data_IF_717128940740
#
_entry.id   IF_717128940740
#
_cell.length_a   1.000
_cell.length_b   1.000
_cell.length_c   1.000
_cell.angle_alpha   90.00
_cell.angle_beta   90.00
_cell.angle_gamma   90.00
#
_symmetry.space_group_name_H-M   'P 1'
#
loop_
_entity.id
_entity.type
_entity.pdbx_description
1 polymer ?
#
# COMPACT_ATOMS: atom_id res chain seq x y z
N UNK A 1 2.54 22.09 86.86
CA UNK A 1 3.85 22.96 87.02
C UNK A 1 4.97 21.90 87.23
N UNK A 2 5.73 21.25 85.72
CA UNK A 2 7.38 20.89 86.27
C UNK A 2 7.54 21.03 84.40
N UNK A 3 8.53 21.76 84.40
CA UNK A 3 9.57 21.44 82.63
C UNK A 3 10.47 21.13 82.80
N UNK A 4 11.14 20.01 82.20
CA UNK A 4 11.93 18.97 82.11
C UNK A 4 12.63 19.14 80.71
N UNK A 5 13.28 20.12 80.00
CA UNK A 5 13.99 19.12 78.48
C UNK A 5 14.80 18.41 78.94
N UNK A 6 15.11 17.43 77.65
CA UNK A 6 16.03 16.65 77.35
C UNK A 6 16.02 16.22 75.75
N UNK A 7 17.04 16.90 75.06
CA UNK A 7 17.98 16.64 73.52
C UNK A 7 18.59 15.61 74.00
N UNK A 8 18.10 14.48 73.19
CA UNK A 8 19.27 13.85 72.51
C UNK A 8 18.98 12.96 71.54
N UNK A 9 20.04 12.73 70.62
CA UNK A 9 20.20 11.15 70.18
C UNK A 9 19.32 10.98 68.41
N UNK A 10 20.17 11.84 67.18
CA UNK A 10 20.14 11.23 65.91
C UNK A 10 20.46 10.00 66.15
N UNK A 11 20.00 8.79 65.66
CA UNK A 11 20.73 7.91 64.98
C UNK A 11 19.59 7.33 63.35
N UNK A 12 20.44 7.70 62.73
CA UNK A 12 20.38 6.91 61.44
C UNK A 12 19.75 5.58 60.93
N UNK A 13 19.13 5.47 60.13
CA UNK A 13 18.61 4.13 59.34
C UNK A 13 17.02 3.66 59.77
N UNK A 14 16.45 4.42 58.87
CA UNK A 14 15.28 3.41 58.42
C UNK A 14 15.15 3.67 57.36
N UNK A 15 15.91 3.65 56.27
CA UNK A 15 15.77 3.39 54.95
C UNK A 15 16.11 2.16 54.11
N UNK A 16 14.71 1.46 53.92
CA UNK A 16 13.95 -0.35 52.76
C UNK A 16 13.73 -0.85 53.40
N UNK A 17 12.37 -0.86 54.21
CA UNK A 17 11.14 -1.95 53.42
C UNK A 17 10.07 -1.51 52.99
N UNK A 18 9.92 -0.75 52.23
CA UNK A 18 8.56 -0.55 51.54
C UNK A 18 8.21 -0.57 50.44
N UNK A 19 9.31 -0.90 49.27
CA UNK A 19 9.25 -1.14 47.73
C UNK A 19 8.95 -2.54 47.33
N UNK A 20 7.90 -2.83 47.45
CA UNK A 20 7.68 -4.28 46.84
C UNK A 20 5.94 -4.13 46.89
N UNK A 21 5.20 -2.63 46.14
CA UNK A 21 4.02 -3.10 45.43
C UNK A 21 4.34 -2.81 43.72
N UNK A 22 4.56 -3.89 42.56
CA UNK A 22 4.41 -3.40 41.47
C UNK A 22 3.49 -2.38 41.15
N UNK A 23 3.03 -1.32 40.06
CA UNK A 23 3.08 -1.87 38.92
C UNK A 23 3.54 -1.46 37.71
N UNK A 24 4.68 -2.34 37.07
CA UNK A 24 5.01 -2.28 35.64
C UNK A 24 4.22 -2.58 35.27
N UNK A 25 2.99 -2.03 34.96
CA UNK A 25 1.41 -2.20 34.05
C UNK A 25 1.14 -0.66 33.40
N UNK A 26 2.55 0.12 33.12
CA UNK A 26 2.36 1.08 32.41
C UNK A 26 2.88 1.36 31.19
N UNK A 27 3.89 0.20 30.61
CA UNK A 27 4.61 -0.42 29.69
C UNK A 27 4.27 -1.33 28.35
N UNK A 28 3.07 -2.01 29.10
CA UNK A 28 2.68 -2.71 27.44
C UNK A 28 1.43 -2.05 27.09
N UNK A 29 0.84 -1.44 26.62
CA UNK A 29 0.02 -0.66 26.08
C UNK A 29 0.98 -0.13 24.27
N UNK A 30 2.42 -0.46 24.17
CA UNK A 30 2.85 -0.46 23.25
C UNK A 30 3.36 -1.59 22.17
N UNK A 31 2.88 -2.31 22.45
CA UNK A 31 3.67 -3.45 22.28
C UNK A 31 3.07 -4.79 21.31
N UNK A 32 1.35 -4.30 21.02
CA UNK A 32 0.75 -5.18 20.05
C UNK A 32 -0.10 -4.57 18.60
N UNK A 33 0.85 -3.96 18.04
CA UNK A 33 0.02 -3.56 16.78
C UNK A 33 1.25 -4.92 15.87
N UNK A 34 1.05 -5.86 16.29
CA UNK A 34 1.58 -6.81 15.12
C UNK A 34 0.86 -6.69 13.30
N UNK A 35 1.68 -6.53 12.03
CA UNK A 35 1.24 -6.09 11.14
C UNK A 35 1.75 -7.24 10.49
N UNK A 36 0.16 -8.16 10.17
CA UNK A 36 0.33 -9.39 9.56
C UNK A 36 0.78 -8.73 7.98
N UNK A 37 1.44 -9.58 7.54
CA UNK A 37 2.05 -9.61 5.70
C UNK A 37 1.78 -10.61 5.02
N UNK A 38 0.36 -10.31 4.16
CA UNK A 38 -0.01 -11.24 3.41
C UNK A 38 0.40 -10.85 2.25
N UNK A 39 0.66 -12.00 1.15
CA UNK A 39 1.03 -11.68 -0.77
C UNK A 39 1.73 -10.54 -0.27
N UNK A 40 2.85 -9.91 0.33
CA UNK A 40 3.39 -8.51 -0.01
C UNK A 40 2.89 -7.39 -0.32
N UNK A 41 1.49 -7.15 0.91
CA UNK A 41 0.65 -6.32 1.72
C UNK A 41 1.04 -6.35 2.94
N UNK A 42 0.88 -5.49 3.83
CA UNK A 42 0.42 -4.84 5.13
C UNK A 42 -0.88 -5.20 5.34
N UNK A 43 -1.38 -5.72 6.21
CA UNK A 43 -2.69 -5.52 6.89
C UNK A 43 -2.79 -5.30 7.86
N UNK A 44 -4.11 -4.33 8.47
CA UNK A 44 -4.43 -4.08 9.79
C UNK A 44 -4.97 -4.82 10.59
N UNK A 45 -4.01 -5.43 11.62
CA UNK A 45 -4.78 -6.44 12.32
C UNK A 45 -5.69 -6.31 13.16
N UNK A 46 -6.31 -5.53 13.38
CA UNK A 46 -7.88 -4.98 14.06
C UNK A 46 -8.70 -5.39 13.40
N UNK A 47 -8.42 -5.06 12.14
CA UNK A 47 -10.22 -4.95 11.11
C UNK A 47 -10.24 -6.17 11.27
N UNK A 48 -11.80 -6.23 10.99
CA UNK A 48 -12.37 -7.76 10.75
C UNK A 48 -11.91 -8.14 9.10
N UNK A 49 -12.07 -9.38 9.03
CA UNK A 49 -11.18 -10.09 7.85
C UNK A 49 -11.56 -9.73 6.53
N UNK A 50 -13.23 -9.43 6.17
CA UNK A 50 -13.57 -9.02 4.98
C UNK A 50 -13.45 -7.62 4.38
N UNK A 51 -12.83 -6.61 5.53
CA UNK A 51 -12.68 -5.38 5.39
C UNK A 51 -11.54 -5.25 5.06
N UNK A 52 -10.68 -6.02 5.86
CA UNK A 52 -9.06 -6.24 5.31
C UNK A 52 -8.42 -6.84 4.31
N UNK A 53 -9.51 -7.66 3.46
CA UNK A 53 -8.86 -7.84 2.17
C UNK A 53 -9.18 -6.87 1.17
N UNK A 54 -10.23 -5.86 1.17
CA UNK A 54 -10.41 -4.83 0.37
C UNK A 54 -9.52 -3.97 0.26
N UNK A 55 -7.87 -4.20 1.28
CA UNK A 55 -6.81 -3.23 1.03
C UNK A 55 -6.15 -3.61 -0.38
N UNK A 56 -6.43 -5.30 -0.69
CA UNK A 56 -5.99 -5.88 -2.13
C UNK A 56 -6.31 -5.27 -3.13
N UNK A 57 -5.56 -4.76 -3.99
CA UNK A 57 -5.84 -3.82 -5.43
C UNK A 57 -6.58 -5.06 -5.94
N UNK A 58 -8.03 -5.28 -6.65
CA UNK A 58 -8.69 -6.01 -7.48
C UNK A 58 -9.42 -6.72 -6.35
N UNK A 59 -9.66 -6.80 -4.97
CA UNK A 59 -10.37 -7.48 -4.18
C UNK A 59 -11.35 -6.18 -3.37
N UNK A 60 -13.03 -6.52 -4.05
CA UNK A 60 -14.34 -5.77 -3.64
C UNK A 60 -14.60 -6.27 -2.44
N UNK A 61 -15.65 -5.28 -1.82
CA UNK A 61 -16.34 -6.08 -1.12
C UNK A 61 -17.26 -7.44 -0.89
N UNK A 62 -17.97 -7.32 -2.22
CA UNK A 62 -18.65 -8.89 -2.68
C UNK A 62 -17.51 -10.05 -2.55
N UNK A 63 -16.33 -9.74 -3.33
CA UNK A 63 -15.28 -10.75 -3.68
C UNK A 63 -14.64 -11.19 -2.41
N UNK A 64 -14.68 -10.24 -1.32
CA UNK A 64 -14.06 -10.28 0.23
C UNK A 64 -14.75 -11.21 1.18
N UNK A 65 -16.04 -10.85 0.62
CA UNK A 65 -17.59 -11.81 1.56
C UNK A 65 -17.41 -13.68 1.07
N UNK A 66 -17.37 -13.30 -0.59
CA UNK A 66 -17.62 -14.79 -0.66
C UNK A 66 -15.77 -15.38 -0.58
N UNK A 67 -15.23 -14.92 -0.61
CA UNK A 67 -13.54 -15.62 0.13
C UNK A 67 -14.04 -15.81 1.62
N UNK A 68 -14.30 -15.16 2.39
CA UNK A 68 -14.44 -15.51 4.07
C UNK A 68 -15.58 -16.52 3.72
N UNK A 69 -17.14 -16.42 3.35
CA UNK A 69 -17.70 -17.33 3.10
C UNK A 69 -17.33 -18.54 2.71
N UNK A 70 -16.48 -18.70 2.06
CA UNK A 70 -15.61 -20.03 1.36
C UNK A 70 -15.02 -20.84 2.54
N UNK A 71 -14.68 -19.97 3.45
CA UNK A 71 -13.35 -20.45 4.48
C UNK A 71 -14.24 -20.12 5.17
N UNK A 72 -15.40 -20.76 5.68
CA UNK A 72 -16.08 -19.86 6.76
C UNK A 72 -15.97 -19.62 7.83
N UNK A 73 -15.62 -18.62 7.54
CA UNK A 73 -14.66 -17.00 8.53
C UNK A 73 -16.12 -16.18 8.55
N UNK A 74 -16.55 -16.51 10.62
CA UNK A 74 -17.32 -14.92 10.80
C UNK A 74 -17.25 -14.10 10.20
N UNK A 75 -18.25 -13.65 10.43
CA UNK A 75 -18.80 -11.96 9.85
C UNK A 75 -17.83 -11.12 10.71
N UNK A 76 -17.58 -11.07 11.90
CA UNK A 76 -16.62 -10.42 12.72
C UNK A 76 -15.84 -10.38 13.00
N UNK A 77 -14.79 -11.71 12.89
CA UNK A 77 -14.05 -12.26 12.84
C UNK A 77 -12.75 -11.17 12.48
N UNK A 78 -11.73 -10.75 13.37
CA UNK A 78 -10.39 -10.44 13.26
C UNK A 78 -9.22 -11.13 12.59
N UNK A 79 -8.68 -9.96 11.77
CA UNK A 79 -7.35 -10.50 11.65
C UNK A 79 -6.57 -11.03 12.30
N UNK A 80 -6.60 -10.83 13.68
CA UNK A 80 -5.71 -11.08 14.45
C UNK A 80 -6.28 -12.77 15.32
N UNK A 81 -7.57 -12.74 15.24
CA UNK A 81 -7.96 -14.03 15.89
C UNK A 81 -7.88 -15.11 14.55
N UNK A 82 -7.13 -15.72 13.53
CA UNK A 82 -7.34 -16.09 12.26
C UNK A 82 -5.81 -17.17 13.29
N UNK A 83 -6.03 -18.40 12.99
CA UNK A 83 -4.77 -19.21 13.24
C UNK A 83 -4.02 -19.38 12.10
N UNK A 84 -2.90 -19.82 11.83
CA UNK A 84 -1.65 -19.93 11.46
C UNK A 84 -2.66 -20.80 9.73
N UNK A 85 -2.94 -21.70 10.39
CA UNK A 85 -3.62 -22.93 9.28
C UNK A 85 -4.72 -22.27 8.16
N UNK A 86 -5.64 -21.03 9.16
CA UNK A 86 -6.60 -20.25 8.77
C UNK A 86 -6.03 -19.83 7.45
N UNK A 87 -4.76 -19.18 7.90
CA UNK A 87 -3.92 -18.09 7.47
C UNK A 87 -3.63 -18.43 5.94
N UNK A 88 -2.92 -19.88 5.84
CA UNK A 88 -2.12 -20.58 4.69
C UNK A 88 -3.15 -20.85 4.11
N UNK A 89 -4.58 -21.50 4.84
CA UNK A 89 -5.93 -21.65 3.33
C UNK A 89 -6.54 -20.28 2.97
N UNK A 90 -6.50 -19.13 3.36
CA UNK A 90 -6.57 -17.60 2.59
C UNK A 90 -5.75 -17.59 1.49
N UNK A 91 -4.46 -17.73 1.78
CA UNK A 91 -3.10 -17.25 1.25
C UNK A 91 -3.13 -18.32 -0.28
N UNK A 92 -3.76 -19.47 0.34
CA UNK A 92 -3.79 -20.01 -0.78
C UNK A 92 -5.17 -19.92 -2.11
N UNK A 93 -6.21 -19.86 -1.52
CA UNK A 93 -7.27 -18.72 -2.59
C UNK A 93 -6.99 -17.68 -2.97
N UNK A 94 -5.81 -17.07 -2.30
CA UNK A 94 -5.71 -15.77 -2.61
C UNK A 94 -4.46 -15.58 -4.25
N UNK A 95 -3.90 -16.42 -4.04
CA UNK A 95 -2.55 -16.84 -4.98
C UNK A 95 -3.02 -17.43 -6.54
N UNK A 96 -4.51 -18.25 -6.16
CA UNK A 96 -4.95 -18.81 -7.54
C UNK A 96 -6.03 -17.07 -8.30
N UNK A 97 -5.90 -16.00 -7.89
CA UNK A 97 -6.38 -15.08 -8.54
C UNK A 97 -5.34 -14.02 -8.67
N UNK A 98 -6.06 -13.10 -9.55
CA UNK A 98 -5.13 -12.06 -10.51
C UNK A 98 -5.39 -11.09 -9.70
N UNK A 99 -4.03 -10.77 -8.49
CA UNK A 99 -4.58 -9.71 -7.65
C UNK A 99 -3.07 -8.56 -8.01
N UNK A 100 -3.22 -7.31 -7.19
CA UNK A 100 -2.14 -6.39 -6.78
C UNK A 100 -1.44 -6.60 -8.33
N UNK A 101 -0.32 -6.60 -8.20
CA UNK A 101 0.67 -6.37 -9.03
C UNK A 101 0.37 -6.79 -10.60
N UNK A 102 0.08 -8.18 -10.89
CA UNK A 102 -0.30 -8.80 -11.95
C UNK A 102 -1.86 -7.83 -12.62
N UNK A 103 -2.77 -7.48 -12.00
CA UNK A 103 -3.52 -6.74 -12.09
C UNK A 103 -3.44 -5.68 -12.78
N UNK A 104 -2.56 -4.94 -12.23
CA UNK A 104 -1.92 -3.64 -12.11
C UNK A 104 -1.26 -3.60 -13.66
N UNK A 105 -0.33 -4.73 -13.94
CA UNK A 105 0.30 -5.29 -14.83
C UNK A 105 -0.26 -5.44 -16.46
N UNK A 106 -1.53 -6.00 -16.26
CA UNK A 106 -2.33 -6.55 -17.03
C UNK A 106 -3.46 -5.34 -17.48
N UNK A 107 -4.02 -4.33 -16.76
CA UNK A 107 -4.40 -3.36 -17.31
C UNK A 107 -3.57 -2.01 -17.75
N UNK A 108 -2.50 -2.02 -17.24
CA UNK A 108 -1.38 -1.11 -18.21
C UNK A 108 -0.98 -1.63 -19.60
N UNK A 109 -0.88 -3.16 -19.78
CA UNK A 109 -0.83 -3.79 -20.76
C UNK A 109 -1.90 -3.58 -21.98
N UNK A 110 -3.36 -3.57 -21.34
CA UNK A 110 -4.62 -3.29 -21.80
C UNK A 110 -4.29 -1.62 -22.64
N UNK A 111 -4.05 -1.02 -21.63
CA UNK A 111 -4.35 0.47 -22.29
C UNK A 111 -2.95 0.77 -23.00
N UNK A 112 -1.58 0.05 -23.08
CA UNK A 112 -0.38 0.55 -23.96
C UNK A 112 -0.78 -0.17 -24.74
N UNK A 113 -1.37 -1.10 -25.36
CA UNK A 113 -1.87 -1.91 -26.24
C UNK A 113 -2.88 -1.01 -27.46
N UNK A 114 -3.54 -0.66 -26.73
CA UNK A 114 -5.02 0.15 -27.68
C UNK A 114 -4.04 1.65 -27.67
N UNK A 115 -2.70 1.89 -27.01
CA UNK A 115 -1.79 3.49 -27.59
C UNK A 115 -1.10 2.83 -28.87
N UNK A 116 -0.47 1.77 -28.82
CA UNK A 116 0.34 1.02 -29.91
C UNK A 116 -0.63 0.88 -31.41
N UNK A 117 -1.91 0.34 -30.87
CA UNK A 117 -2.96 0.52 -32.04
C UNK A 117 -3.12 1.74 -32.79
N UNK A 118 -2.88 3.03 -32.47
CA UNK A 118 -3.74 4.38 -32.47
C UNK A 118 -5.21 4.57 -32.37
N UNK A 119 -6.04 3.66 -31.41
CA UNK A 119 -7.15 4.07 -31.15
C UNK A 119 -8.06 5.05 -31.14
N UNK A 120 -9.06 5.93 -30.88
CA UNK A 120 -9.42 6.67 -30.03
C UNK A 120 -9.38 6.90 -28.83
N UNK A 121 -9.49 5.85 -28.46
CA UNK A 121 -9.41 5.70 -26.75
C UNK A 121 -7.56 6.03 -26.27
N UNK A 122 -6.98 5.14 -27.01
CA UNK A 122 -5.29 4.80 -27.08
C UNK A 122 -4.94 6.65 -26.94
N UNK A 123 -5.05 7.59 -27.86
CA UNK A 123 -4.93 8.98 -28.44
C UNK A 123 -5.47 9.79 -27.45
N UNK A 124 -6.85 9.22 -26.33
CA UNK A 124 -7.61 9.90 -25.19
C UNK A 124 -6.71 9.75 -23.92
N UNK A 125 -5.95 8.94 -23.36
CA UNK A 125 -5.44 8.33 -22.76
C UNK A 125 -3.71 8.75 -22.44
N UNK A 126 -3.47 9.14 -24.06
CA UNK A 126 -2.37 9.49 -24.01
C UNK A 126 -1.61 10.99 -24.21
N UNK A 127 -3.17 11.90 -24.09
CA UNK A 127 -3.27 12.89 -24.08
C UNK A 127 -3.88 13.24 -22.35
N UNK A 128 -3.88 12.53 -21.61
CA UNK A 128 -5.04 12.34 -20.45
C UNK A 128 -6.07 13.30 -20.42
N UNK A 129 -6.61 12.79 -21.53
CA UNK A 129 -8.21 13.37 -21.71
C UNK A 129 -9.17 12.07 -21.21
N UNK A 130 -10.37 12.35 -20.88
CA UNK A 130 -11.79 11.78 -20.39
C UNK A 130 -11.55 10.83 -21.95
N UNK A 131 -11.99 9.74 -21.55
CA UNK A 131 -12.36 8.31 -22.66
C UNK A 131 -13.81 8.55 -23.06
N UNK A 132 -14.75 8.18 -22.34
CA UNK A 132 -15.96 7.57 -22.53
C UNK A 132 -17.18 9.08 -22.78
N UNK A 133 -16.58 9.42 -23.75
CA UNK A 133 -17.04 10.87 -24.69
C UNK A 133 -17.88 11.68 -23.47
N UNK A 134 -16.94 12.20 -22.42
CA UNK A 134 -17.20 13.30 -21.66
C UNK A 134 -16.64 14.43 -22.27
N UNK A 135 -17.68 15.43 -21.80
CA UNK A 135 -17.16 17.10 -22.41
C UNK A 135 -15.65 17.51 -21.90
N UNK A 136 -15.24 18.11 -22.83
CA UNK A 136 -13.90 18.48 -22.16
C UNK A 136 -13.78 20.39 -21.75
N UNK A 137 -14.43 20.75 -22.59
CA UNK A 137 -14.29 21.95 -22.11
C UNK A 137 -14.45 22.94 -20.67
N UNK A 138 -15.23 22.22 -19.68
CA UNK A 138 -15.75 22.57 -18.48
C UNK A 138 -14.23 21.61 -17.22
N UNK A 139 -15.35 20.86 -17.21
CA UNK A 139 -14.80 19.78 -16.21
C UNK A 139 -13.84 18.67 -17.17
N UNK A 140 -12.54 18.78 -17.10
CA UNK A 140 -11.55 17.45 -17.08
C UNK A 140 -10.37 17.62 -16.34
N UNK A 141 -9.65 17.67 -15.45
CA UNK A 141 -9.35 18.04 -14.79
C UNK A 141 -8.47 16.67 -13.63
N UNK A 142 -9.80 16.10 -13.39
CA UNK A 142 -9.25 14.46 -12.93
C UNK A 142 -8.85 13.73 -14.03
N UNK A 143 -9.16 13.60 -15.16
CA UNK A 143 -8.83 13.35 -15.73
C UNK A 143 -7.50 13.29 -15.94
N UNK A 144 -7.02 14.05 -16.64
CA UNK A 144 -5.66 14.92 -16.93
C UNK A 144 -5.09 14.60 -15.97
N UNK A 145 -5.51 14.86 -14.67
CA UNK A 145 -4.61 14.16 -13.25
C UNK A 145 -4.32 12.84 -13.33
N UNK A 146 -5.01 12.00 -13.64
CA UNK A 146 -5.03 10.34 -13.33
C UNK A 146 -5.31 9.59 -15.15
N UNK A 147 -4.96 9.93 -16.01
CA UNK A 147 -5.29 9.32 -16.76
C UNK A 147 -3.42 9.03 -17.32
N UNK A 148 -2.79 9.91 -16.93
CA UNK A 148 -1.26 10.45 -16.91
C UNK A 148 -0.57 9.42 -15.69
N UNK A 149 -0.90 9.33 -14.65
CA UNK A 149 -0.55 8.42 -13.93
C UNK A 149 -0.21 6.94 -13.73
N UNK A 150 -0.71 6.26 -14.36
CA UNK A 150 -0.19 4.69 -14.65
C UNK A 150 0.95 4.67 -15.53
N UNK A 151 0.90 5.32 -16.30
CA UNK A 151 2.82 5.31 -17.32
C UNK A 151 3.97 5.94 -16.13
N UNK A 152 3.60 6.39 -15.22
CA UNK A 152 4.90 7.36 -14.38
C UNK A 152 5.45 6.69 -13.36
N UNK A 153 4.80 5.39 -12.88
CA UNK A 153 5.24 4.30 -12.04
C UNK A 153 6.29 3.05 -12.24
N UNK A 154 6.27 2.66 -13.21
CA UNK A 154 6.75 1.33 -13.78
C UNK A 154 8.18 2.29 -14.85
N UNK A 155 8.45 3.51 -15.41
CA UNK A 155 9.55 3.95 -16.40
C UNK A 155 10.95 4.25 -15.55
N UNK A 156 11.68 2.69 -14.92
CA UNK A 156 13.09 2.55 -14.46
C UNK A 156 13.59 2.46 -16.06
N UNK A 157 12.69 2.37 -17.50
CA UNK A 157 13.42 2.45 -18.54
C UNK A 157 12.83 3.44 -19.24
N UNK A 158 13.54 4.74 -19.74
CA UNK A 158 13.51 5.42 -20.55
C UNK A 158 14.17 4.74 -21.60
N UNK A 159 13.07 4.41 -22.59
CA UNK A 159 12.92 3.90 -24.26
C UNK A 159 13.76 4.97 -24.76
N UNK A 160 14.93 5.00 -24.12
CA UNK A 160 16.24 5.58 -25.15
C UNK A 160 16.90 4.87 -26.39
N UNK A 161 16.37 3.70 -26.85
CA UNK A 161 16.73 3.01 -27.71
C UNK A 161 16.01 3.23 -29.18
N UNK A 162 15.14 3.27 -28.76
CA UNK A 162 14.01 3.76 -30.16
C UNK A 162 14.19 5.26 -30.70
N UNK A 163 13.90 6.05 -29.47
CA UNK A 163 14.52 7.53 -30.11
C UNK A 163 16.24 7.63 -30.53
N UNK A 164 16.79 7.04 -29.85
CA UNK A 164 18.04 7.75 -30.30
C UNK A 164 18.41 6.52 -32.18
N UNK A 165 17.56 5.86 -32.31
CA UNK A 165 17.53 5.29 -33.60
C UNK A 165 16.76 5.92 -34.46
N UNK A 166 15.40 7.05 -34.00
CA UNK A 166 15.03 7.60 -35.17
C UNK A 166 15.76 8.91 -35.01
N UNK A 167 16.63 9.39 -34.38
CA UNK A 167 17.12 10.51 -34.32
C UNK A 167 18.68 10.79 -35.16
N UNK A 168 19.20 9.78 -35.18
CA UNK A 168 20.42 8.82 -35.87
C UNK A 168 20.44 9.29 -37.18
N UNK A 169 19.14 9.07 -37.91
CA UNK A 169 18.94 9.09 -39.63
C UNK A 169 18.70 10.32 -40.40
N UNK A 170 19.07 11.22 -39.70
CA UNK A 170 18.61 12.90 -40.04
C UNK A 170 19.97 14.25 -40.41
N UNK A 171 21.22 13.41 -40.31
CA UNK A 171 22.21 13.81 -40.65
C UNK A 171 22.61 13.53 -42.43
N UNK A 172 22.18 14.33 -42.99
CA UNK A 172 22.79 14.67 -44.43
C UNK A 172 23.99 14.79 -44.41
N UNK A 173 25.20 14.55 -45.07
CA UNK A 173 26.36 14.83 -44.84
C UNK A 173 26.66 15.92 -46.00
N UNK A 174 26.83 17.34 -45.14
CA UNK A 174 27.15 18.45 -46.00
C UNK A 174 28.64 18.41 -46.96
N UNK A 175 28.61 18.26 -48.52
CA UNK A 175 29.48 17.96 -48.87
C UNK A 175 30.26 19.46 -48.73
N UNK A 176 31.84 19.03 -48.29
CA UNK A 176 32.96 19.42 -48.27
C UNK A 176 33.39 19.66 -49.96
N UNK A 177 32.72 21.28 -50.71
CA UNK A 177 33.46 21.80 -51.61
C UNK A 177 35.02 21.84 -51.26
N UNK A 178 35.92 21.16 -52.20
CA UNK A 178 37.33 21.35 -51.86
C UNK A 178 37.12 22.44 -53.26
N UNK A 179 38.26 23.77 -53.06
CA UNK A 179 39.16 24.54 -53.36
C UNK A 179 40.26 24.78 -52.85
#
# INVERSE_FOLDING_TARGET
MDVILFRYGQPARFLLQFATIIPLYSSYSLLITSMLHLLGVNLPDQKVVSVALTYFYGIGPLTARKICSRLSFHKECKLSELTEGQLNQLSGVLSEMTIENDLKRQVAANVQHLRQIGTYVGKRHAMGLPVHGQRTRGNSVTAKKLNGKMLRKYSTVADTAFTRQAMGMFQSPLSKHQN
#
